data_IF_335922779209
#
_entry.id   IF_335922779209
#
_cell.length_a   1.000
_cell.length_b   1.000
_cell.length_c   1.000
_cell.angle_alpha   90.00
_cell.angle_beta   90.00
_cell.angle_gamma   90.00
#
_symmetry.space_group_name_H-M   'P 1'
#
loop_
_entity.id
_entity.type
_entity.pdbx_description
1 polymer ?
#
# COMPACT_ATOMS: atom_id res chain seq x y z
N UNK A 1 30.15 -33.12 18.97
CA UNK A 1 30.64 -32.19 18.23
C UNK A 1 29.98 -32.35 17.61
N UNK A 2 28.85 -31.67 16.79
CA UNK A 2 28.30 -30.82 15.64
C UNK A 2 27.52 -29.74 15.34
N UNK A 3 28.37 -29.25 15.39
CA UNK A 3 28.18 -27.48 15.61
C UNK A 3 27.61 -27.41 13.51
N UNK A 4 26.67 -26.88 13.35
CA UNK A 4 26.56 -25.73 11.76
C UNK A 4 25.61 -26.72 10.86
N UNK A 5 24.34 -26.54 10.91
CA UNK A 5 23.57 -25.55 9.72
C UNK A 5 22.85 -24.22 10.06
N UNK A 6 23.24 -23.07 10.14
CA UNK A 6 22.75 -22.49 10.01
C UNK A 6 22.04 -21.71 8.63
N UNK A 7 20.58 -21.54 8.70
CA UNK A 7 19.98 -21.03 8.05
C UNK A 7 20.11 -19.63 7.58
N UNK A 8 20.96 -20.44 5.86
CA UNK A 8 21.10 -18.90 5.08
C UNK A 8 19.80 -18.46 4.39
N UNK A 9 18.75 -18.34 4.44
CA UNK A 9 17.81 -18.34 3.38
C UNK A 9 18.24 -16.72 2.54
N UNK A 10 18.07 -16.86 1.35
CA UNK A 10 18.08 -16.09 0.65
C UNK A 10 17.55 -14.99 0.71
N UNK A 11 18.28 -13.92 0.59
CA UNK A 11 17.69 -12.27 0.14
C UNK A 11 16.34 -12.65 -0.69
N UNK A 12 16.08 -13.19 -1.67
CA UNK A 12 15.18 -13.53 -2.57
C UNK A 12 14.06 -13.92 -1.44
N UNK A 13 14.02 -14.86 -0.70
CA UNK A 13 12.95 -15.08 0.10
C UNK A 13 12.11 -14.49 0.92
N UNK A 14 13.39 -13.70 1.75
CA UNK A 14 12.79 -12.45 2.27
C UNK A 14 12.01 -11.33 1.82
N UNK A 15 12.01 -11.07 0.58
CA UNK A 15 11.72 -10.13 -0.37
C UNK A 15 10.22 -11.00 -0.74
N UNK A 16 10.10 -12.27 -1.72
CA UNK A 16 9.20 -12.62 -1.41
C UNK A 16 8.03 -12.82 -0.50
N UNK A 17 8.30 -12.92 0.56
CA UNK A 17 7.34 -12.46 1.76
C UNK A 17 6.71 -11.18 1.80
N UNK A 18 7.92 -9.99 1.95
CA UNK A 18 7.40 -8.74 1.70
C UNK A 18 6.30 -8.46 0.76
N UNK A 19 6.10 -9.07 -0.42
CA UNK A 19 5.18 -8.91 -1.66
C UNK A 19 4.44 -10.03 -1.80
N UNK A 20 3.90 -11.02 -1.14
CA UNK A 20 2.87 -11.29 -0.81
C UNK A 20 1.70 -10.91 0.11
N UNK A 21 1.74 -9.87 0.25
CA UNK A 21 0.56 -9.00 0.99
C UNK A 21 -0.90 -10.19 0.79
N UNK A 22 -1.31 -10.18 2.09
CA UNK A 22 -2.84 -10.81 1.72
C UNK A 22 -3.56 -9.64 1.86
N UNK A 23 -4.90 -9.64 0.63
CA UNK A 23 -5.25 -8.47 0.95
C UNK A 23 -6.01 -8.55 2.19
N UNK A 24 -6.10 -7.64 2.79
CA UNK A 24 -6.58 -7.47 4.38
C UNK A 24 -7.52 -5.57 4.35
N UNK A 25 -8.80 -6.04 4.52
CA UNK A 25 -9.41 -4.37 4.22
C UNK A 25 -10.52 -4.72 5.18
N UNK A 26 -10.49 -3.33 5.90
CA UNK A 26 -11.75 -2.83 7.02
C UNK A 26 -12.74 -2.03 5.74
N UNK A 27 -13.89 -2.54 5.84
CA UNK A 27 -15.00 -2.12 5.14
C UNK A 27 -15.05 -0.32 5.95
N UNK A 28 -15.25 0.83 5.26
CA UNK A 28 -15.48 1.97 5.59
C UNK A 28 -15.99 2.20 6.91
N UNK A 29 -17.17 1.34 7.00
CA UNK A 29 -17.95 1.73 8.49
C UNK A 29 -17.88 0.33 9.03
N UNK A 30 -16.28 0.25 9.41
CA UNK A 30 -15.67 -1.55 9.93
C UNK A 30 -16.80 -2.37 10.67
N UNK A 31 -18.01 -2.92 9.69
CA UNK A 31 -18.63 -3.90 9.63
C UNK A 31 -18.20 -5.10 9.13
N UNK A 32 -17.52 -5.09 7.70
CA UNK A 32 -17.00 -5.88 7.07
C UNK A 32 -15.59 -6.13 7.05
N UNK A 33 -14.91 -6.83 7.21
CA UNK A 33 -13.70 -7.18 6.75
C UNK A 33 -13.20 -8.20 5.28
N UNK A 34 -12.50 -7.39 4.50
CA UNK A 34 -12.35 -8.46 2.81
C UNK A 34 -11.25 -8.84 2.88
N UNK A 35 -11.13 -9.95 2.81
CA UNK A 35 -8.92 -10.71 2.57
C UNK A 35 -9.03 -11.79 1.75
N UNK A 36 -8.13 -12.61 1.24
CA UNK A 36 -7.81 -13.68 0.88
C UNK A 36 -7.47 -14.28 2.01
N UNK A 37 -7.96 -15.66 1.32
CA UNK A 37 -7.26 -17.02 1.93
C UNK A 37 -6.71 -17.99 0.79
N UNK A 38 -5.66 -18.88 1.25
CA UNK A 38 -5.21 -19.57 0.38
C UNK A 38 -5.91 -20.39 -0.18
N UNK A 39 -5.67 -21.03 -1.95
CA UNK A 39 -6.58 -22.36 -2.10
C UNK A 39 -6.71 -23.39 -1.53
N UNK A 40 -7.53 -24.29 -1.75
CA UNK A 40 -6.99 -25.75 -1.22
C UNK A 40 -6.92 -26.05 -3.07
N UNK A 41 -6.56 -25.93 -3.73
CA UNK A 41 -6.77 -26.52 -5.07
C UNK A 41 -5.16 -26.50 -5.13
N UNK A 42 -4.00 -27.17 -6.45
CA UNK A 42 -3.42 -26.73 -6.38
C UNK A 42 -2.75 -25.36 -7.02
N UNK A 43 -1.53 -25.28 -6.79
CA UNK A 43 -0.88 -23.46 -6.80
C UNK A 43 -1.29 -23.32 -7.90
N UNK A 44 -1.21 -24.12 -9.27
CA UNK A 44 -0.73 -23.81 -10.68
C UNK A 44 -2.45 -24.25 -11.28
N UNK A 45 -3.67 -24.04 -10.36
CA UNK A 45 -5.13 -24.04 -10.81
C UNK A 45 -5.28 -22.58 -9.91
N UNK A 46 -5.21 -22.11 -8.80
CA UNK A 46 -5.68 -21.39 -8.02
C UNK A 46 -5.02 -21.09 -6.85
N UNK A 47 -4.50 -20.21 -7.12
CA UNK A 47 -3.52 -19.45 -5.99
C UNK A 47 -4.15 -19.32 -4.29
N UNK A 48 -5.21 -18.54 -4.56
CA UNK A 48 -6.28 -17.91 -3.48
C UNK A 48 -7.31 -17.14 -3.58
N UNK A 49 -8.23 -17.11 -2.99
CA UNK A 49 -9.76 -16.64 -3.16
C UNK A 49 -10.14 -15.29 -1.93
N UNK A 50 -11.05 -14.65 -2.73
CA UNK A 50 -11.36 -13.35 -2.03
C UNK A 50 -13.00 -13.76 -1.00
N UNK A 51 -12.77 -13.25 0.04
CA UNK A 51 -13.66 -13.79 1.56
C UNK A 51 -14.02 -12.66 1.82
N UNK A 52 -14.96 -12.41 2.71
CA UNK A 52 -15.90 -11.20 3.13
C UNK A 52 -16.30 -11.67 4.50
N UNK A 53 -16.32 -10.81 6.04
CA UNK A 53 -16.95 -11.43 7.05
C UNK A 53 -17.46 -10.29 7.74
N UNK A 54 -18.02 -10.60 8.42
CA UNK A 54 -18.93 -9.18 9.16
C UNK A 54 -18.29 -9.49 10.72
N UNK A 55 -17.46 -8.05 11.08
CA UNK A 55 -16.08 -8.55 12.21
C UNK A 55 -16.82 -8.21 13.56
N UNK A 56 -17.96 -7.37 13.73
CA UNK A 56 -19.02 -7.36 14.69
C UNK A 56 -20.07 -8.28 15.28
N UNK A 57 -20.10 -9.29 14.52
CA UNK A 57 -20.87 -10.77 14.77
C UNK A 57 -20.31 -11.43 16.04
N UNK A 58 -20.94 -11.59 17.01
CA UNK A 58 -20.54 -12.98 17.99
C UNK A 58 -19.82 -14.43 17.49
N UNK A 59 -20.26 -14.78 16.62
CA UNK A 59 -19.79 -16.38 15.54
C UNK A 59 -19.54 -15.38 14.17
N UNK A 60 -18.75 -14.60 13.67
CA UNK A 60 -18.00 -14.00 12.49
C UNK A 60 -17.88 -15.33 11.50
N UNK A 61 -19.13 -15.32 10.45
CA UNK A 61 -18.88 -16.51 9.42
C UNK A 61 -18.44 -16.15 8.00
N UNK A 62 -17.30 -16.43 7.55
CA UNK A 62 -16.81 -15.85 6.65
C UNK A 62 -17.88 -16.54 5.03
N UNK A 63 -17.56 -15.67 4.02
CA UNK A 63 -18.51 -15.81 2.90
C UNK A 63 -17.47 -15.65 1.85
N UNK A 64 -17.53 -16.30 0.78
CA UNK A 64 -16.56 -16.39 -0.85
C UNK A 64 -17.48 -15.24 -1.32
N UNK A 65 -16.50 -13.89 -1.88
CA UNK A 65 -17.21 -13.62 -2.78
C UNK A 65 -16.19 -13.98 -4.13
N UNK A 66 -16.52 -14.86 -4.65
CA UNK A 66 -16.17 -16.07 -5.89
C UNK A 66 -15.35 -15.22 -6.65
N UNK A 67 -14.34 -14.80 -6.13
CA UNK A 67 -12.96 -14.22 -7.03
C UNK A 67 -12.16 -14.99 -6.78
N UNK A 68 -10.91 -15.18 -7.40
CA UNK A 68 -10.15 -16.46 -7.39
C UNK A 68 -8.53 -15.38 -7.96
N UNK A 69 -7.62 -16.14 -7.63
CA UNK A 69 -6.03 -15.36 -7.73
C UNK A 69 -5.88 -14.08 -7.77
N UNK A 70 -6.38 -13.18 -6.56
CA UNK A 70 -6.48 -12.01 -6.23
C UNK A 70 -5.18 -11.49 -5.32
N UNK A 71 -4.08 -11.31 -6.01
CA UNK A 71 -3.08 -11.50 -5.29
C UNK A 71 -2.73 -9.80 -4.68
N UNK A 72 -2.39 -8.23 -5.87
CA UNK A 72 -1.99 -7.44 -5.67
C UNK A 72 -2.77 -6.80 -4.68
N UNK A 73 -3.99 -6.56 -6.20
CA UNK A 73 -5.16 -5.35 -4.98
C UNK A 73 -6.49 -6.11 -4.89
N UNK A 74 -6.90 -5.69 -3.71
CA UNK A 74 -8.53 -5.65 -3.62
C UNK A 74 -8.69 -4.54 -2.35
N UNK A 75 -9.54 -3.32 -2.51
CA UNK A 75 -10.00 -2.56 -1.21
C UNK A 75 -11.70 -2.60 -1.77
N UNK A 76 -12.33 -2.01 -1.03
CA UNK A 76 -13.50 -1.35 -1.06
C UNK A 76 -13.89 0.16 -1.71
N UNK A 77 -14.91 0.17 -2.90
CA UNK A 77 -15.03 1.00 -3.59
C UNK A 77 -15.87 2.07 -2.56
N UNK A 78 -15.08 3.81 -2.26
CA UNK A 78 -15.90 4.85 -1.66
C UNK A 78 -17.39 4.57 -2.05
N UNK A 79 -17.99 4.78 -0.70
CA UNK A 79 -19.74 5.16 -0.59
C UNK A 79 -20.35 3.70 -0.85
N UNK A 80 -19.59 2.64 -1.00
CA UNK A 80 -20.50 1.53 -1.41
C UNK A 80 -20.38 0.02 -0.78
N UNK A 81 -21.14 -0.99 -1.22
CA UNK A 81 -21.17 -1.90 0.06
C UNK A 81 -19.80 -3.21 -1.41
N UNK A 82 -19.33 -2.72 -2.29
CA UNK A 82 -18.73 -2.94 -3.54
C UNK A 82 -17.10 -2.77 -2.54
N UNK A 83 -16.34 -4.31 -3.64
CA UNK A 83 -14.93 -4.44 -3.33
C UNK A 83 -14.36 -4.14 -4.86
N UNK A 84 -13.50 -3.74 -5.19
CA UNK A 84 -12.91 -3.60 -6.43
C UNK A 84 -11.54 -4.26 -6.26
N UNK A 85 -11.32 -5.70 -7.59
CA UNK A 85 -10.03 -6.41 -7.23
C UNK A 85 -9.01 -6.54 -8.65
N UNK A 86 -7.76 -6.70 -8.43
CA UNK A 86 -7.36 -7.53 -9.70
C UNK A 86 -7.24 -8.78 -10.10
N UNK A 87 -6.83 -9.02 -10.76
CA UNK A 87 -6.42 -11.24 -11.42
C UNK A 87 -5.38 -11.00 -11.62
N UNK A 88 -4.57 -12.34 -10.92
CA UNK A 88 -3.48 -12.77 -11.65
C UNK A 88 -3.76 -14.30 -12.43
N UNK A 89 -2.68 -14.69 -13.28
CA UNK A 89 -2.98 -16.41 -13.83
C UNK A 89 -1.45 -17.22 -12.80
N UNK A 90 -2.08 -18.11 -12.57
CA UNK A 90 -0.75 -18.83 -12.15
C UNK A 90 0.18 -19.29 -13.26
N UNK A 91 1.75 -19.19 -12.88
CA UNK A 91 2.66 -19.71 -13.22
C UNK A 91 3.97 -20.46 -13.10
N UNK A 92 4.56 -21.82 -13.25
CA UNK A 92 4.84 -22.66 -13.37
C UNK A 92 6.41 -21.82 -12.41
N UNK A 93 6.68 -20.81 -13.35
CA UNK A 93 8.40 -19.69 -13.40
C UNK A 93 7.82 -19.03 -12.19
N UNK A 94 9.03 -18.11 -11.46
CA UNK A 94 8.78 -17.29 -10.27
C UNK A 94 8.44 -15.89 -11.29
N UNK A 95 7.87 -15.36 -10.32
CA UNK A 95 7.00 -15.26 -8.97
C UNK A 95 5.87 -16.33 -8.60
N UNK A 96 5.51 -16.97 -9.42
CA UNK A 96 4.65 -18.15 -9.56
C UNK A 96 3.33 -17.19 -9.62
N UNK A 97 3.51 -16.20 -10.65
CA UNK A 97 2.13 -16.26 -11.30
C UNK A 97 2.20 -14.44 -12.54
N UNK A 98 1.20 -14.35 -13.16
CA UNK A 98 1.53 -13.21 -14.29
C UNK A 98 0.26 -12.73 -14.15
N UNK A 99 0.14 -11.05 -13.47
CA UNK A 99 -0.82 -10.27 -13.70
C UNK A 99 -1.78 -9.94 -14.74
N UNK A 100 -3.03 -10.18 -14.81
CA UNK A 100 -3.92 -10.01 -15.69
C UNK A 100 -3.85 -8.47 -16.27
N UNK A 101 -3.35 -7.75 -15.08
CA UNK A 101 -3.83 -5.91 -15.10
C UNK A 101 -5.70 -5.75 -15.30
N UNK A 102 -6.31 -6.42 -15.12
CA UNK A 102 -7.40 -6.10 -15.05
C UNK A 102 -7.88 -5.42 -13.67
N UNK A 103 -9.22 -4.85 -13.65
CA UNK A 103 -10.02 -4.77 -12.58
C UNK A 103 -11.50 -5.31 -12.28
N UNK A 104 -11.86 -5.66 -11.53
CA UNK A 104 -13.13 -6.09 -11.49
C UNK A 104 -13.79 -5.17 -10.18
N UNK A 105 -14.92 -5.53 -10.10
CA UNK A 105 -15.85 -4.80 -8.92
C UNK A 105 -16.62 -6.30 -8.33
N UNK A 106 -16.98 -6.74 -7.29
CA UNK A 106 -17.75 -7.50 -6.95
C UNK A 106 -18.41 -6.84 -5.61
N UNK A 107 -20.08 -7.11 -5.64
CA UNK A 107 -20.30 -6.78 -4.58
C UNK A 107 -20.72 -7.75 -3.05
N UNK A 108 -20.67 -6.95 -1.94
CA UNK A 108 -20.75 -8.20 -0.60
C UNK A 108 -21.95 -9.07 -0.52
N UNK A 109 -22.94 -8.32 -1.10
CA UNK A 109 -24.50 -8.69 -1.18
C UNK A 109 -25.01 -9.43 -2.06
N UNK A 110 -23.77 -9.66 -2.89
CA UNK A 110 -24.06 -10.89 -3.89
C UNK A 110 -24.05 -10.61 -5.11
N UNK A 111 -24.15 -11.31 -5.97
CA UNK A 111 -24.16 -11.18 -7.79
C UNK A 111 -22.74 -11.23 -8.27
N UNK A 112 -23.00 -11.44 -10.11
CA UNK A 112 -21.41 -11.60 -10.42
C UNK A 112 -20.83 -10.88 -10.16
N UNK A 113 -19.18 -10.78 -10.13
CA UNK A 113 -18.32 -9.69 -10.39
C UNK A 113 -18.32 -9.53 -12.40
N UNK A 114 -18.32 -7.88 -12.27
CA UNK A 114 -18.38 -6.84 -12.95
C UNK A 114 -17.17 -6.94 -13.62
N UNK A 115 -16.25 -6.55 -14.82
CA UNK A 115 -15.10 -6.17 -15.08
C UNK A 115 -15.49 -4.81 -14.95
N UNK A 116 -14.86 -3.84 -14.94
CA UNK A 116 -14.08 -2.40 -15.01
C UNK A 116 -13.28 -2.01 -15.67
N UNK A 117 -11.72 -2.60 -16.09
CA UNK A 117 -10.93 -2.64 -16.64
C UNK A 117 -10.43 -4.20 -17.13
N UNK A 118 -10.29 -4.19 -19.02
CA UNK A 118 -10.27 -5.44 -19.16
C UNK A 118 -8.96 -5.60 -18.97
N UNK A 119 -8.13 -6.84 -19.10
CA UNK A 119 -7.04 -7.58 -19.03
C UNK A 119 -5.95 -6.60 -20.21
N UNK A 120 -4.67 -6.35 -20.18
CA UNK A 120 -3.88 -5.40 -20.82
C UNK A 120 -2.21 -5.80 -20.25
N UNK A 121 -1.70 -5.09 -21.26
CA UNK A 121 -0.24 -5.84 -20.99
C UNK A 121 0.65 -4.73 -19.63
N UNK A 122 0.21 -4.17 -18.85
CA UNK A 122 0.68 -3.45 -17.55
C UNK A 122 1.62 -2.78 -17.99
N UNK A 123 2.21 -2.10 -19.21
CA UNK A 123 3.44 -1.70 -19.28
C UNK A 123 4.91 -2.60 -19.21
N UNK A 124 5.76 -1.39 -19.15
CA UNK A 124 7.22 -2.01 -19.21
C UNK A 124 7.00 -2.63 -17.21
N UNK A 125 7.34 -4.11 -17.35
CA UNK A 125 7.41 -4.62 -16.15
C UNK A 125 5.93 -5.24 -15.70
N UNK A 126 4.88 -5.21 -16.71
CA UNK A 126 3.25 -5.33 -16.58
C UNK A 126 3.33 -6.73 -16.06
N UNK A 127 4.00 -7.78 -15.98
CA UNK A 127 4.15 -9.05 -15.72
C UNK A 127 3.77 -9.34 -14.05
N UNK A 128 3.97 -8.19 -13.37
CA UNK A 128 3.95 -8.13 -11.99
C UNK A 128 2.54 -7.33 -11.60
N UNK A 129 2.00 -6.48 -12.03
CA UNK A 129 1.27 -5.70 -12.13
C UNK A 129 1.14 -4.48 -11.97
N UNK A 130 -0.23 -3.98 -11.33
CA UNK A 130 -0.76 -2.44 -11.50
C UNK A 130 -1.54 -2.50 -9.80
N UNK A 131 -1.01 -1.23 -9.27
CA UNK A 131 -1.72 -0.86 -8.07
C UNK A 131 -2.99 0.22 -8.33
N UNK A 132 -3.98 0.66 -7.50
CA UNK A 132 -4.94 1.23 -7.40
C UNK A 132 -5.10 2.11 -6.26
N UNK A 133 -5.86 3.48 -6.58
CA UNK A 133 -6.02 3.92 -5.61
C UNK A 133 -7.26 4.66 -5.83
N UNK A 134 -8.70 4.83 -4.90
CA UNK A 134 -10.12 5.68 -5.02
C UNK A 134 -9.34 6.87 -4.05
N UNK A 135 -10.14 7.88 -4.84
CA UNK A 135 -10.26 9.45 -4.15
C UNK A 135 -11.58 9.23 -3.55
N UNK A 136 -11.84 10.08 -2.08
CA UNK A 136 -12.80 9.87 -1.60
C UNK A 136 -14.00 10.02 -2.26
N UNK A 137 -13.95 10.61 -3.69
CA UNK A 137 -15.22 11.40 -4.50
C UNK A 137 -15.62 10.04 -5.52
N UNK A 138 -14.67 8.83 -5.84
CA UNK A 138 -14.77 7.51 -6.10
C UNK A 138 -14.25 8.05 -7.74
N UNK A 139 -12.99 8.94 -7.67
CA UNK A 139 -11.93 8.77 -8.82
C UNK A 139 -11.46 7.85 -8.22
N UNK A 140 -10.47 6.79 -9.70
CA UNK A 140 -10.11 5.67 -9.51
C UNK A 140 -8.06 6.21 -10.53
N UNK A 141 -7.22 6.24 -9.59
CA UNK A 141 -5.93 6.25 -9.84
C UNK A 141 -5.09 5.07 -10.40
N UNK A 142 -4.41 4.86 -10.51
CA UNK A 142 -3.61 3.46 -11.37
C UNK A 142 -2.06 4.07 -10.46
N UNK A 143 -0.96 2.79 -10.47
CA UNK A 143 0.11 3.06 -10.86
C UNK A 143 1.15 1.58 -11.34
N UNK A 144 1.82 1.64 -12.13
CA UNK A 144 2.58 0.72 -12.19
C UNK A 144 3.72 0.98 -12.60
N UNK A 145 4.84 0.38 -12.73
CA UNK A 145 6.26 0.31 -12.80
C UNK A 145 7.14 1.19 -13.87
N UNK A 146 6.18 2.27 -14.44
CA UNK A 146 6.58 2.62 -15.75
C UNK A 146 6.02 4.34 -15.51
N UNK A 147 4.46 3.87 -14.83
CA UNK A 147 3.83 5.29 -15.16
C UNK A 147 2.87 4.83 -13.54
N UNK A 148 1.87 6.51 -13.59
CA UNK A 148 1.02 6.77 -13.04
C UNK A 148 -0.06 6.92 -13.80
N UNK A 149 -1.42 6.98 -13.87
CA UNK A 149 -2.45 7.92 -14.35
C UNK A 149 -3.95 7.30 -13.47
N UNK A 150 -5.09 7.46 -14.51
CA UNK A 150 -6.00 7.11 -14.03
C UNK A 150 -6.97 6.06 -15.07
N UNK A 151 -7.88 5.79 -14.12
CA UNK A 151 -8.69 4.17 -14.95
C UNK A 151 -10.15 5.31 -15.37
N UNK A 152 -10.42 5.61 -16.57
CA UNK A 152 -11.89 5.79 -16.53
C UNK A 152 -12.84 4.38 -16.20
N UNK A 153 -13.59 4.28 -15.32
CA UNK A 153 -14.37 3.36 -14.88
C UNK A 153 -15.56 3.14 -16.06
N UNK A 154 -15.93 3.96 -17.12
CA UNK A 154 -17.19 3.46 -17.54
C UNK A 154 -16.96 3.19 -18.78
N UNK A 155 -15.58 3.59 -19.73
CA UNK A 155 -15.23 2.86 -20.61
C UNK A 155 -14.06 2.00 -20.89
N UNK A 156 -13.55 1.68 -19.73
CA UNK A 156 -12.66 0.40 -19.26
C UNK A 156 -11.37 0.77 -19.61
N UNK A 157 -10.75 2.32 -19.73
CA UNK A 157 -9.19 2.11 -20.44
C UNK A 157 -8.61 3.26 -19.05
N UNK A 158 -6.90 3.05 -19.28
CA UNK A 158 -6.31 3.52 -18.70
C UNK A 158 -5.88 4.98 -19.20
N UNK A 159 -5.80 6.59 -18.39
CA UNK A 159 -5.31 7.84 -19.08
C UNK A 159 -4.49 8.05 -18.23
N UNK A 160 -2.87 7.98 -19.26
CA UNK A 160 -1.66 8.18 -18.36
C UNK A 160 -1.93 9.94 -17.86
N UNK A 161 -0.89 9.96 -16.59
CA UNK A 161 -0.72 11.11 -16.38
C UNK A 161 0.40 11.45 -16.48
N UNK A 162 1.57 10.47 -15.31
CA UNK A 162 3.02 11.05 -15.16
C UNK A 162 3.91 9.39 -15.57
N UNK A 163 4.67 9.58 -16.49
CA UNK A 163 5.61 8.38 -16.90
C UNK A 163 7.04 8.28 -15.57
N UNK A 164 7.03 7.19 -15.22
CA UNK A 164 8.07 6.81 -14.07
C UNK A 164 9.37 6.01 -15.10
N UNK A 165 10.33 5.96 -14.08
CA UNK A 165 11.25 5.29 -14.53
C UNK A 165 11.29 4.03 -14.49
N UNK A 166 11.10 2.85 -14.96
CA UNK A 166 11.49 1.62 -14.06
C UNK A 166 12.55 1.02 -13.55
N UNK A 167 12.44 0.26 -12.61
CA UNK A 167 13.17 0.21 -11.64
C UNK A 167 14.27 -0.98 -12.21
N UNK A 168 14.93 -1.36 -12.83
CA UNK A 168 15.64 -2.59 -12.82
C UNK A 168 16.25 -3.72 -11.39
N UNK A 169 15.72 -4.31 -11.71
CA UNK A 169 15.83 -4.79 -9.64
C UNK A 169 16.32 -6.41 -10.24
N UNK A 170 16.50 -6.41 -11.28
CA UNK A 170 17.34 -7.63 -11.91
C UNK A 170 17.01 -9.12 -10.60
N UNK A 171 15.97 -9.24 -11.14
CA UNK A 171 15.27 -9.86 -9.95
C UNK A 171 13.52 -10.77 -10.23
N UNK A 172 13.15 -11.92 -9.68
CA UNK A 172 11.57 -11.99 -10.15
C UNK A 172 10.79 -11.23 -9.48
N UNK A 173 10.82 -9.87 -9.31
CA UNK A 173 9.80 -8.87 -8.59
C UNK A 173 9.83 -7.65 -9.53
N UNK A 174 9.01 -7.27 -9.43
CA UNK A 174 9.01 -5.33 -10.31
C UNK A 174 8.63 -4.28 -9.02
N UNK A 175 9.21 -3.15 -9.00
CA UNK A 175 8.57 -2.04 -8.54
C UNK A 175 7.47 -1.58 -8.59
N UNK A 176 6.45 -1.18 -7.66
CA UNK A 176 5.22 -0.95 -8.37
C UNK A 176 5.39 1.05 -7.68
N UNK A 177 5.08 2.08 -8.01
CA UNK A 177 5.32 3.11 -7.02
C UNK A 177 4.14 3.20 -6.12
N UNK A 178 4.48 3.23 -4.79
CA UNK A 178 3.37 3.20 -4.05
C UNK A 178 2.47 5.11 -4.23
N UNK A 179 1.05 4.64 -3.91
CA UNK A 179 0.48 5.96 -4.43
C UNK A 179 -0.59 6.37 -3.20
N UNK A 180 -1.33 7.38 -3.14
CA UNK A 180 -2.33 7.46 -1.71
C UNK A 180 -3.01 8.78 -1.94
N UNK A 181 -4.29 9.43 -2.24
CA UNK A 181 -4.54 9.95 -2.80
C UNK A 181 -4.71 11.44 -1.41
N UNK A 182 -4.78 12.79 -1.52
CA UNK A 182 -5.00 13.24 -0.46
C UNK A 182 -6.53 13.22 0.00
N UNK A 183 -6.86 13.34 0.97
CA UNK A 183 -8.29 13.28 1.92
C UNK A 183 -9.36 14.17 1.46
N UNK A 184 -9.10 15.31 1.08
CA UNK A 184 -9.70 15.91 0.12
C UNK A 184 -10.42 15.44 -1.22
N UNK A 185 -9.52 14.64 -1.97
CA UNK A 185 -9.34 14.48 -3.40
C UNK A 185 -8.54 15.15 -4.13
N UNK A 186 -8.15 16.20 -3.81
CA UNK A 186 -7.29 17.20 -4.37
C UNK A 186 -6.23 17.17 -4.93
N UNK A 187 -5.51 16.10 -4.53
CA UNK A 187 -4.17 15.44 -4.61
C UNK A 187 -3.68 14.19 -4.51
N UNK A 188 -2.54 13.73 -5.39
CA UNK A 188 -1.76 12.84 -5.35
C UNK A 188 -0.54 12.73 -4.61
N UNK A 189 -0.48 11.52 -3.55
CA UNK A 189 0.96 11.51 -3.05
C UNK A 189 1.53 10.07 -3.62
N UNK A 190 2.45 10.17 -4.20
CA UNK A 190 3.32 8.94 -4.34
C UNK A 190 4.81 8.83 -4.37
N UNK A 191 5.53 7.52 -4.68
CA UNK A 191 7.27 7.19 -4.54
C UNK A 191 7.70 7.58 -5.95
N UNK A 192 8.46 8.64 -6.52
CA UNK A 192 9.25 8.48 -7.91
C UNK A 192 10.42 7.89 -7.12
N UNK A 193 10.87 7.06 -8.55
CA UNK A 193 12.12 6.46 -9.03
C UNK A 193 13.01 7.86 -9.11
N UNK A 194 14.15 8.60 -8.41
CA UNK A 194 15.01 9.49 -8.80
C UNK A 194 15.66 8.89 -9.18
N UNK A 195 16.60 9.68 -10.56
CA UNK A 195 17.95 9.45 -10.79
C UNK A 195 19.37 9.63 -10.11
N UNK A 196 20.04 8.55 -10.22
CA UNK A 196 21.34 8.92 -9.87
C UNK A 196 22.75 9.75 -10.68
N UNK A 197 23.32 10.67 -9.99
CA UNK A 197 24.37 10.84 -11.15
C UNK A 197 24.86 10.14 -11.40
N UNK A 198 25.73 10.19 -13.02
CA UNK A 198 26.84 9.00 -13.75
C UNK A 198 27.55 8.86 -12.94
N UNK A 199 28.00 7.29 -12.69
CA UNK A 199 27.64 6.66 -13.79
C UNK A 199 26.61 5.60 -13.88
N UNK A 200 26.03 5.52 -12.79
CA UNK A 200 24.65 5.24 -12.45
C UNK A 200 23.39 5.35 -13.45
N UNK A 201 22.76 4.28 -14.17
CA UNK A 201 21.72 4.77 -15.36
C UNK A 201 20.48 4.93 -14.09
N UNK A 202 19.24 5.48 -14.87
CA UNK A 202 18.25 5.96 -14.38
C UNK A 202 17.10 4.87 -13.55
N UNK A 203 17.37 3.58 -13.92
CA UNK A 203 16.69 2.72 -13.86
C UNK A 203 17.55 1.96 -12.43
N UNK A 204 18.97 2.05 -12.59
CA UNK A 204 19.66 1.68 -11.26
C UNK A 204 20.00 2.26 -10.21
N UNK A 205 19.25 3.73 -10.21
CA UNK A 205 19.04 4.47 -9.34
C UNK A 205 18.99 3.86 -7.52
N UNK A 206 19.37 4.38 -6.84
CA UNK A 206 19.00 3.78 -5.69
C UNK A 206 18.02 4.90 -4.96
N UNK A 207 17.66 6.04 -5.36
CA UNK A 207 17.20 7.30 -5.13
C UNK A 207 15.75 7.07 -5.05
N UNK A 208 14.85 6.97 -4.46
CA UNK A 208 13.48 7.04 -3.96
C UNK A 208 13.30 8.39 -3.66
N UNK A 209 12.00 9.39 -4.12
CA UNK A 209 11.61 10.45 -3.42
C UNK A 209 9.80 10.30 -3.50
N UNK A 210 9.48 10.76 -2.21
CA UNK A 210 8.46 11.03 -2.26
C UNK A 210 7.90 12.26 -2.67
N UNK A 211 6.45 12.49 -3.35
CA UNK A 211 5.97 13.40 -4.64
C UNK A 211 4.64 14.04 -4.01
N UNK A 212 4.38 15.07 -5.47
CA UNK A 212 2.62 15.50 -4.58
C UNK A 212 2.48 15.72 -6.75
N UNK A 213 1.34 15.28 -6.26
CA UNK A 213 0.54 16.48 -7.61
C UNK A 213 -0.88 16.88 -7.27
N UNK A 214 -0.87 18.14 -7.09
CA UNK A 214 -1.86 18.68 -6.87
C UNK A 214 -2.95 19.38 -8.20
N UNK A 215 -4.10 18.54 -8.02
CA UNK A 215 -4.93 19.40 -9.14
C UNK A 215 -5.67 20.69 -8.78
N UNK A 216 -5.57 20.98 -7.70
CA UNK A 216 -5.82 22.76 -7.96
C UNK A 216 -4.99 23.54 -8.56
N UNK A 217 -3.93 23.38 -7.99
CA UNK A 217 -2.48 24.58 -9.02
C UNK A 217 -2.19 24.09 -10.05
N UNK A 218 -2.21 22.62 -10.61
CA UNK A 218 -1.50 21.65 -11.58
C UNK A 218 -0.15 21.89 -11.34
N UNK A 219 0.11 21.56 -10.08
CA UNK A 219 1.77 21.52 -9.47
C UNK A 219 2.09 20.20 -9.36
N UNK A 220 3.04 19.86 -9.87
CA UNK A 220 3.87 18.68 -9.75
C UNK A 220 5.40 19.14 -8.53
N UNK A 221 5.45 18.30 -7.01
CA UNK A 221 6.36 18.79 -6.96
C UNK A 221 7.24 17.58 -6.25
N UNK A 222 8.70 17.54 -5.69
CA UNK A 222 9.53 16.65 -5.07
C UNK A 222 8.75 17.37 -3.28
N UNK A 223 8.22 16.43 -2.87
CA UNK A 223 7.82 16.83 -1.29
C UNK A 223 9.07 16.10 -0.23
N UNK A 224 9.55 15.24 -0.15
CA UNK A 224 10.74 14.65 0.42
C UNK A 224 12.08 13.99 -0.53
N UNK A 225 13.08 14.72 -0.13
CA UNK A 225 13.96 13.92 -0.88
C UNK A 225 14.21 12.44 -0.74
N UNK A 226 15.07 11.60 -1.35
CA UNK A 226 15.55 10.11 -0.65
C UNK A 226 14.70 9.52 0.19
N UNK A 227 13.37 9.58 0.35
CA UNK A 227 12.49 8.99 1.22
C UNK A 227 12.87 7.52 0.73
N UNK A 228 12.77 6.72 0.60
CA UNK A 228 12.86 5.18 0.09
C UNK A 228 12.05 4.13 -0.55
N UNK A 229 12.30 3.30 -0.99
CA UNK A 229 11.36 3.05 -2.51
C UNK A 229 10.40 2.24 -1.46
N UNK A 230 9.65 1.99 -0.16
CA UNK A 230 8.56 1.96 0.36
C UNK A 230 8.28 2.63 1.36
N UNK A 231 8.23 4.02 0.86
CA UNK A 231 7.88 4.61 2.19
C UNK A 231 6.48 4.97 1.88
N UNK A 232 5.61 4.21 1.43
CA UNK A 232 4.05 4.20 1.74
C UNK A 232 3.10 5.07 2.58
N UNK A 233 2.80 6.19 1.58
CA UNK A 233 2.30 7.43 2.04
C UNK A 233 0.90 7.00 2.00
N UNK A 234 0.47 7.49 3.52
CA UNK A 234 -0.95 7.76 4.32
C UNK A 234 -1.66 8.91 4.31
N UNK A 235 -2.83 9.09 4.43
CA UNK A 235 -3.42 10.15 5.09
C UNK A 235 -4.27 10.44 6.08
N UNK A 236 -4.21 11.42 6.82
CA UNK A 236 -5.64 11.24 8.09
C UNK A 236 -6.57 11.58 7.56
N UNK A 237 -7.15 11.63 8.38
CA UNK A 237 -8.88 12.51 8.54
C UNK A 237 -8.70 14.04 8.02
N UNK A 238 -9.71 14.25 7.32
CA UNK A 238 -9.46 15.72 7.12
C UNK A 238 -10.13 16.67 8.19
N UNK A 239 -9.49 17.55 8.94
CA UNK A 239 -9.83 18.13 9.66
C UNK A 239 -10.38 19.54 9.17
N UNK A 240 -10.97 20.09 9.78
CA UNK A 240 -11.97 21.72 8.99
C UNK A 240 -11.81 22.54 10.23
N UNK A 241 -10.82 23.21 10.05
CA UNK A 241 -10.79 24.71 10.65
C UNK A 241 -11.15 25.61 10.17
N UNK A 242 -12.12 25.99 10.42
CA UNK A 242 -13.58 26.92 10.09
C UNK A 242 -13.71 26.65 8.12
N UNK A 243 -13.14 27.54 7.60
CA UNK A 243 -12.97 27.24 6.13
C UNK A 243 -11.96 26.51 5.25
N UNK A 244 -10.87 25.79 6.31
CA UNK A 244 -9.51 25.68 5.69
C UNK A 244 -9.86 23.98 5.76
N UNK A 245 -9.48 23.43 4.78
CA UNK A 245 -9.19 21.86 4.81
C UNK A 245 -8.04 21.54 5.40
N UNK A 246 -7.43 20.93 6.51
CA UNK A 246 -6.05 20.54 6.65
C UNK A 246 -6.01 18.55 7.12
N UNK A 247 -4.88 18.45 6.87
CA UNK A 247 -4.94 16.43 7.08
C UNK A 247 -2.99 16.55 6.84
N UNK A 248 -3.13 15.72 7.69
CA UNK A 248 -1.42 14.85 7.64
C UNK A 248 -1.40 14.13 6.77
N UNK A 249 0.46 13.96 6.21
CA UNK A 249 0.30 13.23 5.57
C UNK A 249 2.03 12.12 6.72
N UNK A 250 1.54 10.67 6.67
CA UNK A 250 2.38 9.73 7.04
C UNK A 250 3.04 9.18 6.12
N UNK A 251 4.13 9.14 6.08
CA UNK A 251 5.23 8.21 5.00
C UNK A 251 6.50 7.19 6.09
N UNK A 252 6.93 6.32 5.30
CA UNK A 252 7.61 5.55 6.05
C UNK A 252 9.22 6.19 5.25
N UNK A 253 10.54 6.82 5.71
CA UNK A 253 11.94 7.03 4.76
C UNK A 253 12.85 6.18 6.04
N UNK A 254 13.51 5.51 4.62
CA UNK A 254 14.61 4.89 5.01
C UNK A 254 14.85 5.22 5.52
N UNK A 255 16.15 4.26 6.90
CA UNK A 255 17.76 4.54 7.48
C UNK A 255 18.57 4.18 6.50
N UNK A 256 18.47 3.73 5.09
CA UNK A 256 19.51 3.65 4.86
C UNK A 256 19.19 3.64 3.29
N UNK A 257 18.71 5.12 2.72
CA UNK A 257 18.85 5.20 0.99
C UNK A 257 18.77 4.40 0.49
N UNK A 258 20.34 4.26 0.16
CA UNK A 258 20.88 3.80 -1.12
C UNK A 258 20.61 1.77 -0.89
N UNK A 259 19.97 1.38 0.02
CA UNK A 259 19.46 0.14 0.39
C UNK A 259 18.60 -0.27 0.68
N UNK A 260 17.05 1.02 0.10
CA UNK A 260 15.59 0.92 0.47
C UNK A 260 15.13 -0.26 0.19
N UNK A 261 15.59 -1.39 -0.62
CA UNK A 261 14.84 -2.43 -0.48
C UNK A 261 15.05 -3.50 0.53
N UNK A 262 15.96 -3.56 1.84
CA UNK A 262 16.35 -4.09 2.50
C UNK A 262 16.16 -3.19 3.67
N UNK A 263 16.54 -1.86 3.52
CA UNK A 263 16.29 -1.29 4.71
C UNK A 263 15.31 -1.52 5.54
N UNK A 264 15.64 -0.61 6.70
CA UNK A 264 14.43 -0.30 8.28
C UNK A 264 14.24 1.15 7.93
N UNK A 265 13.06 1.25 8.44
CA UNK A 265 11.92 2.24 7.89
C UNK A 265 12.00 3.24 8.92
N UNK A 266 11.29 4.45 9.19
CA UNK A 266 11.10 5.35 10.67
C UNK A 266 9.68 5.77 10.26
N UNK A 267 8.77 5.88 10.80
CA UNK A 267 7.55 6.69 10.41
C UNK A 267 7.91 7.98 10.78
N UNK A 268 7.84 8.69 9.68
CA UNK A 268 7.31 10.17 9.63
C UNK A 268 6.30 11.44 9.34
N UNK A 269 5.46 12.20 9.54
CA UNK A 269 4.39 12.67 9.70
C UNK A 269 4.82 14.27 8.88
N UNK A 270 3.95 14.52 8.09
CA UNK A 270 4.14 16.17 7.82
C UNK A 270 2.94 16.77 7.54
N UNK A 271 2.83 18.56 7.43
CA UNK A 271 1.91 18.42 6.64
C UNK A 271 1.07 18.34 5.09
N UNK A 272 -0.18 18.65 4.90
CA UNK A 272 -0.30 17.96 3.45
C UNK A 272 0.26 18.73 2.49
N UNK A 273 1.48 19.96 2.77
CA UNK A 273 1.95 20.78 1.75
C UNK A 273 3.57 20.14 1.95
N UNK A 274 3.91 18.86 3.05
CA UNK A 274 5.21 18.60 2.94
C UNK A 274 6.41 19.67 4.00
N UNK A 275 5.57 20.81 4.60
CA UNK A 275 5.85 21.71 5.60
C UNK A 275 5.88 20.35 7.34
N UNK A 276 6.78 20.80 8.40
CA UNK A 276 6.15 20.78 9.85
C UNK A 276 6.38 19.37 10.10
N UNK A 277 7.46 18.39 9.12
CA UNK A 277 7.72 16.65 9.17
C UNK A 277 8.59 16.66 9.88
N UNK A 278 7.95 16.13 10.23
CA UNK A 278 8.65 15.40 11.78
C UNK A 278 8.90 13.97 11.97
N UNK A 279 10.11 13.34 12.36
CA UNK A 279 10.24 11.46 12.74
C UNK A 279 9.69 11.39 14.25
N UNK A 280 8.25 9.96 14.54
CA UNK A 280 7.46 9.98 15.11
C UNK A 280 8.02 8.64 15.98
N UNK A 281 8.62 7.80 14.94
CA UNK A 281 8.52 6.04 15.26
C UNK A 281 9.84 5.57 14.56
N UNK A 282 9.99 4.44 15.18
CA UNK A 282 10.85 3.87 16.44
C UNK A 282 11.91 5.18 16.94
N UNK A 283 12.20 5.24 18.40
CA UNK A 283 12.97 6.03 18.99
C UNK A 283 14.40 5.68 18.44
N UNK A 284 14.91 7.28 18.18
CA UNK A 284 16.31 7.13 17.28
C UNK A 284 17.46 6.01 17.40
N UNK A 285 17.30 5.53 18.97
CA UNK A 285 18.25 4.41 18.60
C UNK A 285 17.89 3.33 18.71
N UNK A 286 16.13 2.78 18.21
CA UNK A 286 15.74 1.50 17.75
C UNK A 286 16.60 1.28 16.10
N UNK A 287 16.54 0.13 15.91
CA UNK A 287 16.90 0.10 14.52
C UNK A 287 16.03 -0.01 12.93
N UNK A 288 14.48 0.50 13.40
CA UNK A 288 13.49 1.22 12.45
C UNK A 288 12.68 0.25 12.57
N UNK A 289 11.93 0.31 11.51
CA UNK A 289 10.17 -0.52 11.23
C UNK A 289 10.52 -1.03 10.09
N UNK A 290 10.05 -2.36 10.01
CA UNK A 290 9.82 -3.12 8.25
C UNK A 290 8.44 -1.89 7.72
N UNK A 291 9.13 -2.05 6.61
CA UNK A 291 8.04 -1.29 5.22
C UNK A 291 6.58 -2.19 5.92
N UNK A 292 5.51 -0.98 5.76
CA UNK A 292 4.25 -1.20 5.71
C UNK A 292 3.62 -0.32 5.89
N UNK A 293 2.18 0.43 5.67
CA UNK A 293 1.38 1.60 5.08
C UNK A 293 0.74 2.08 6.93
N UNK A 294 1.32 3.20 7.11
CA UNK A 294 0.51 3.49 8.14
C UNK A 294 -0.65 3.55 8.39
N UNK A 295 -1.65 3.34 9.63
CA UNK A 295 -3.19 3.25 9.65
C UNK A 295 -3.48 4.39 10.60
N UNK A 296 -4.30 5.60 9.71
CA UNK A 296 -4.82 6.01 10.60
C UNK A 296 -5.85 6.26 11.78
N UNK A 297 -5.97 6.60 12.73
CA UNK A 297 -7.25 6.51 13.25
C UNK A 297 -8.02 7.38 12.43
N UNK A 298 -9.83 6.78 12.85
CA UNK A 298 -10.56 7.13 12.00
C UNK A 298 -11.01 8.61 12.36
N UNK A 299 -11.03 8.33 13.72
CA UNK A 299 -11.57 9.78 14.55
C UNK A 299 -10.73 10.20 15.61
N UNK A 300 -10.94 11.29 16.11
CA UNK A 300 -9.74 11.30 17.37
C UNK A 300 -10.12 10.87 18.55
N UNK A 301 -9.35 10.29 19.27
CA UNK A 301 -9.11 9.44 20.82
C UNK A 301 -9.26 10.20 21.69
N UNK A 302 -9.66 10.35 23.03
CA UNK A 302 -9.87 10.83 23.81
C UNK A 302 -8.26 10.93 24.84
N UNK A 303 -7.59 12.02 25.01
CA UNK A 303 -6.23 12.66 25.40
C UNK A 303 -5.59 12.63 24.12
N UNK A 304 -5.68 12.52 22.93
CA UNK A 304 -4.23 12.50 22.26
C UNK A 304 -4.12 14.40 21.88
N UNK A 305 -2.68 14.89 21.27
CA UNK A 305 -2.87 15.92 21.06
C UNK A 305 -3.12 15.99 19.40
N UNK A 306 -2.49 14.87 18.51
CA UNK A 306 -3.11 14.75 17.10
C UNK A 306 -3.62 13.34 17.19
N UNK A 307 -3.42 12.91 15.41
CA UNK A 307 -4.54 11.25 15.61
C UNK A 307 -3.75 10.59 15.60
N UNK A 308 -3.83 9.44 16.53
CA UNK A 308 -2.97 8.01 16.50
C UNK A 308 -2.88 7.52 15.26
N UNK A 309 -1.57 7.42 14.84
CA UNK A 309 -1.23 6.48 13.71
C UNK A 309 -0.87 4.83 14.75
N UNK A 310 -1.65 3.79 13.98
CA UNK A 310 -0.73 2.65 14.29
C UNK A 310 -0.06 1.90 13.32
N UNK A 311 1.06 1.28 13.92
CA UNK A 311 1.83 0.76 13.60
C UNK A 311 2.38 -0.62 14.00
N UNK A 312 2.73 -1.82 13.01
CA UNK A 312 3.56 -2.60 13.32
C UNK A 312 4.93 -2.53 14.07
N UNK A 313 5.29 -2.88 15.31
CA UNK A 313 6.57 -3.29 15.89
C UNK A 313 6.95 -4.32 16.33
N UNK A 314 7.94 -5.03 16.05
CA UNK A 314 8.16 -6.14 16.60
C UNK A 314 7.18 -7.15 16.78
N UNK A 315 6.35 -7.45 15.96
CA UNK A 315 5.18 -8.55 15.67
C UNK A 315 4.42 -7.80 16.73
N UNK A 316 4.21 -6.85 16.96
CA UNK A 316 3.12 -6.10 18.78
C UNK A 316 2.45 -4.88 17.64
N UNK A 317 1.04 -4.64 17.82
CA UNK A 317 0.62 -3.54 17.21
C UNK A 317 0.84 -2.13 18.69
N UNK A 318 1.34 -0.76 17.90
CA UNK A 318 1.69 -0.19 18.34
C UNK A 318 1.02 1.57 17.96
N UNK A 319 0.22 2.17 18.53
CA UNK A 319 -0.27 3.65 18.24
C UNK A 319 0.30 4.67 18.80
N UNK A 320 0.92 5.49 18.12
CA UNK A 320 1.44 6.54 18.27
C UNK A 320 0.74 8.08 17.78
N UNK A 321 0.81 8.96 18.84
CA UNK A 321 0.37 10.07 18.48
C UNK A 321 1.12 11.09 17.17
N UNK A 322 0.16 11.59 16.27
CA UNK A 322 1.21 12.32 15.71
C UNK A 322 1.56 13.74 15.82
N UNK A 323 0.47 14.56 16.90
CA UNK A 323 0.89 15.64 17.47
C UNK A 323 2.26 16.05 18.75
N UNK A 324 2.34 14.64 19.25
CA UNK A 324 3.52 14.55 20.15
C UNK A 324 4.74 13.76 20.26
N UNK A 325 4.15 12.14 19.36
CA UNK A 325 5.07 11.00 19.09
C UNK A 325 5.28 10.29 19.98
N UNK A 326 4.33 10.40 20.84
CA UNK A 326 4.04 9.45 22.18
C UNK A 326 3.67 8.31 21.77
N UNK A 327 4.29 6.65 21.91
CA UNK A 327 4.19 5.62 21.34
C UNK A 327 3.03 4.77 22.32
N UNK A 328 2.55 3.73 22.17
CA UNK A 328 1.95 2.71 23.49
C UNK A 328 1.63 1.61 22.18
N UNK A 329 2.62 0.47 23.04
CA UNK A 329 2.12 -0.90 22.73
C UNK A 329 1.07 -1.24 23.05
N UNK A 330 -0.11 -2.10 22.38
CA UNK A 330 -1.40 -2.21 22.51
C UNK A 330 -0.94 -4.02 22.87
N UNK A 331 -0.42 -4.48 21.97
CA UNK A 331 -0.26 -6.05 22.37
C UNK A 331 0.90 -6.35 22.53
N UNK A 332 1.67 -7.64 22.91
CA UNK A 332 2.51 -8.22 23.59
C UNK A 332 3.24 -9.93 23.70
N UNK A 333 2.16 -10.38 22.47
CA UNK A 333 2.57 -12.05 22.03
C UNK A 333 3.68 -11.44 20.29
N UNK A 334 3.70 -10.59 20.26
CA UNK A 334 4.40 -10.76 19.02
C UNK A 334 3.79 -11.59 17.33
N UNK A 335 2.57 -11.44 17.37
CA UNK A 335 1.96 -11.78 16.60
C UNK A 335 1.10 -11.38 15.40
N UNK A 336 0.80 -10.00 15.68
CA UNK A 336 0.44 -9.38 14.81
C UNK A 336 1.36 -9.02 13.26
N UNK A 337 0.32 -9.60 12.18
CA UNK A 337 1.20 -9.70 10.93
C UNK A 337 0.30 -8.69 10.15
N UNK A 338 -1.35 -8.37 10.03
CA UNK A 338 -1.93 -6.97 9.50
C UNK A 338 -2.88 -6.60 9.86
N UNK A 339 -2.77 -5.00 9.98
CA UNK A 339 -4.20 -3.78 10.18
C UNK A 339 -4.70 -3.13 9.25
N UNK A 340 -5.35 -2.78 9.59
CA UNK A 340 -6.80 -1.93 8.61
C UNK A 340 -7.51 -1.52 9.76
N UNK A 341 -7.58 -0.17 9.97
CA UNK A 341 -8.72 0.73 10.69
C UNK A 341 -9.12 1.80 9.98
N UNK A 342 -10.85 1.91 10.21
CA UNK A 342 -11.61 2.68 9.72
C UNK A 342 -12.80 2.83 11.26
#
# INVERSE_FOLDING_TARGET
MDYGKLNSQSPSHRQHRRFRRQNFTLSPSGEYLVYTRKSSKPADEEINTLWAVRVKNLDPKPFSLQAKNVVHFATWIPGSNSVAYSTVEPRSTAPGWQANNDLYRVSITGGAPRKILTANSGGVYGWWGMNFAFAPDGRLAYSRPDGIGFVSQDKGYLIPLLDITPLNTHSDWAWIPPLVWGADGNSLYFVSHASAPAPITSEESPYFDLSAISFSNEAQATIVNSAGMFAYPSVSAVESNGKEKSFQVAYLQSVFVEQSDTSRYRLMVMDRDGSNSAMLFPPVDANGIEPQVPSWAPAAVTGQTGYFIAVMYQGNLWLVDSGNGKAYQVTGDGLITEIDWK
#
